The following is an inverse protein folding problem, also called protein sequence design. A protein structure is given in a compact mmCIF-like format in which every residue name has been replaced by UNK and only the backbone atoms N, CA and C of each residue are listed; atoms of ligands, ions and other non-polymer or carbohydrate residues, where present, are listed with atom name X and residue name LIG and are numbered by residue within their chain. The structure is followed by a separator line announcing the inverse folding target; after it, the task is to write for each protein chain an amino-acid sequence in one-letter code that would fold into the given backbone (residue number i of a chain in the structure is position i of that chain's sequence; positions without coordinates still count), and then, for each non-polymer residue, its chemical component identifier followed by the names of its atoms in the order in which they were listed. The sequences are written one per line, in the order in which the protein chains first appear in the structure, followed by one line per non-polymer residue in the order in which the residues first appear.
data_IF_703997011113
#
_entry.id   IF_703997011113
#
_cell.length_a   1.000
_cell.length_b   1.000
_cell.length_c   1.000
_cell.angle_alpha   90.00
_cell.angle_beta   90.00
_cell.angle_gamma   90.00
#
_symmetry.space_group_name_H-M   'P 1'
#
loop_
_entity.id
_entity.type
_entity.pdbx_description
1 polymer ?
#
# COMPACT_ATOMS: atom_id res chain seq x y z
N UNK A 1 2.17 -11.24 10.89
CA UNK A 1 1.64 -10.92 10.00
C UNK A 1 -0.04 -11.18 10.53
N UNK A 2 -1.16 -10.30 10.27
CA UNK A 2 -2.50 -11.06 11.01
C UNK A 2 -2.50 -12.31 9.58
N UNK A 3 -3.52 -12.86 10.01
CA UNK A 3 -4.34 -14.62 9.06
C UNK A 3 -5.03 -13.51 8.34
N UNK A 4 -4.90 -13.82 6.51
CA UNK A 4 -5.91 -13.22 5.86
C UNK A 4 -5.17 -11.85 5.16
N UNK A 5 -4.24 -11.42 5.75
CA UNK A 5 -3.75 -9.95 5.41
C UNK A 5 -2.67 -9.81 4.47
N UNK A 6 -2.60 -9.20 3.92
CA UNK A 6 -1.23 -8.67 3.05
C UNK A 6 -0.72 -7.79 2.59
N UNK A 7 0.12 -7.12 3.04
CA UNK A 7 1.00 -5.62 2.44
C UNK A 7 1.63 -5.27 0.80
N UNK A 8 0.91 -4.91 0.59
CA UNK A 8 1.47 -4.44 -0.58
C UNK A 8 1.97 -2.80 -0.98
N UNK A 9 3.25 -2.97 -1.43
CA UNK A 9 3.68 -1.82 -1.63
C UNK A 9 3.75 -1.31 -2.87
N UNK A 10 3.22 0.43 -3.01
CA UNK A 10 2.82 0.79 -4.79
C UNK A 10 4.02 2.14 -4.15
N UNK A 11 5.32 2.08 -5.01
CA UNK A 11 5.86 3.23 -5.15
C UNK A 11 6.03 4.03 -6.51
N UNK A 12 6.79 5.70 -6.59
CA UNK A 12 6.72 5.92 -7.70
C UNK A 12 8.21 5.93 -8.28
N UNK A 13 9.06 5.32 -6.89
CA UNK A 13 10.36 4.97 -7.24
C UNK A 13 10.81 3.55 -8.43
N UNK A 14 11.44 4.18 -9.26
CA UNK A 14 12.17 2.89 -10.05
C UNK A 14 12.33 1.27 -9.38
N UNK A 15 12.12 0.26 -9.81
CA UNK A 15 11.96 -1.22 -9.25
C UNK A 15 12.76 -1.28 -8.41
N UNK A 16 14.32 -1.43 -9.08
CA UNK A 16 15.67 -1.57 -8.10
C UNK A 16 15.93 -0.35 -6.92
N UNK A 17 15.89 0.82 -7.29
CA UNK A 17 16.05 1.63 -5.82
C UNK A 17 14.76 1.57 -5.08
N UNK A 18 13.68 1.04 -4.99
CA UNK A 18 12.73 1.33 -4.38
C UNK A 18 13.16 -0.01 -3.51
N UNK A 19 13.20 -1.61 -4.18
CA UNK A 19 13.66 -2.61 -3.36
C UNK A 19 14.73 -2.43 -2.80
N UNK A 20 16.00 -1.63 -2.84
CA UNK A 20 17.46 -1.50 -2.20
C UNK A 20 16.71 -0.44 -0.99
N UNK A 21 15.57 0.56 -0.62
CA UNK A 21 15.11 1.08 0.14
C UNK A 21 14.48 0.02 1.20
N UNK A 22 13.39 -0.91 0.92
CA UNK A 22 12.84 -1.69 1.12
C UNK A 22 13.70 -2.27 2.26
N UNK A 23 14.73 -2.97 1.43
CA UNK A 23 15.90 -3.61 2.36
C UNK A 23 17.50 -2.97 3.50
N UNK A 24 17.47 -1.73 2.74
CA UNK A 24 17.77 -0.48 3.84
C UNK A 24 17.30 0.08 5.03
N UNK A 25 15.88 0.06 4.94
CA UNK A 25 15.04 -0.06 5.96
C UNK A 25 14.59 -1.13 6.82
N UNK A 26 15.23 -2.27 6.43
CA UNK A 26 14.91 -3.39 7.12
C UNK A 26 13.35 -3.79 7.23
N UNK A 27 12.25 -3.51 5.66
CA UNK A 27 11.26 -3.55 5.21
C UNK A 27 11.41 -5.21 4.74
N UNK A 28 12.02 -5.93 4.07
CA UNK A 28 12.10 -7.18 3.77
C UNK A 28 11.51 -8.05 4.03
N UNK A 29 11.28 -7.79 5.44
CA UNK A 29 10.33 -8.97 5.99
C UNK A 29 9.03 -9.21 6.31
N UNK A 30 8.67 -7.57 5.97
CA UNK A 30 7.12 -7.02 5.52
C UNK A 30 6.76 -7.02 4.59
N UNK A 31 7.23 -6.85 3.47
CA UNK A 31 6.53 -6.77 1.72
C UNK A 31 7.98 -7.79 1.20
N UNK A 32 7.08 -9.24 1.10
CA UNK A 32 7.69 -9.77 -0.06
C UNK A 32 7.31 -9.19 -1.31
N UNK A 33 8.89 -9.46 -1.97
CA UNK A 33 9.18 -8.97 -3.21
C UNK A 33 8.11 -9.06 -4.43
N UNK A 34 7.32 -9.66 -4.71
CA UNK A 34 6.60 -9.90 -5.30
C UNK A 34 4.69 -9.17 -5.02
N UNK A 35 4.86 -8.46 -3.82
CA UNK A 35 4.32 -7.28 -3.40
C UNK A 35 4.82 -5.61 -3.64
N UNK A 36 6.02 -5.50 -3.76
CA UNK A 36 6.42 -4.57 -4.43
C UNK A 36 5.79 -4.12 -6.36
N UNK A 37 5.24 -2.59 -6.64
CA UNK A 37 5.31 -2.56 -7.41
C UNK A 37 5.72 -0.77 -7.76
N UNK A 38 6.36 -0.85 -8.77
CA UNK A 38 7.04 0.37 -9.17
C UNK A 38 5.71 1.05 -10.38
N UNK A 39 4.94 2.50 -9.85
CA UNK A 39 4.23 3.20 -10.42
C UNK A 39 5.48 4.14 -11.59
N UNK A 40 6.42 3.92 -11.35
CA UNK A 40 6.88 5.30 -11.73
C UNK A 40 6.77 5.47 -13.81
N UNK A 41 6.60 4.51 -14.18
CA UNK A 41 6.33 4.36 -15.57
C UNK A 41 4.88 4.20 -15.71
N UNK A 42 3.70 3.50 -15.23
CA UNK A 42 2.56 3.59 -15.49
C UNK A 42 1.23 4.09 -14.49
N UNK A 43 1.77 4.77 -13.64
CA UNK A 43 1.22 5.20 -12.50
C UNK A 43 0.69 4.62 -11.19
N UNK A 44 0.11 5.40 -10.27
CA UNK A 44 -0.66 4.12 -9.21
C UNK A 44 -1.51 3.54 -9.46
N UNK A 45 -2.94 4.10 -10.66
CA UNK A 45 -4.14 3.72 -10.61
C UNK A 45 -3.70 2.17 -11.48
N UNK A 46 -2.75 2.18 -13.11
CA UNK A 46 -2.82 0.91 -13.06
C UNK A 46 -2.00 0.28 -12.61
N UNK A 47 -1.37 0.12 -11.07
CA UNK A 47 -0.86 -0.66 -10.29
C UNK A 47 -1.86 -1.37 -9.14
N UNK A 48 -3.01 -0.33 -9.21
CA UNK A 48 -3.91 -0.99 -8.46
C UNK A 48 -4.98 -1.95 -8.69
N UNK A 49 -5.19 -1.59 -10.14
CA UNK A 49 -5.47 -2.45 -10.67
C UNK A 49 -5.26 -3.98 -11.14
N UNK A 50 -3.50 -3.83 -10.79
CA UNK A 50 -3.03 -5.18 -11.09
C UNK A 50 -2.73 -5.73 -9.97
N UNK A 51 -2.94 -5.50 -8.58
CA UNK A 51 -3.25 -5.94 -7.12
C UNK A 51 -4.42 -6.40 -6.93
N UNK A 52 -5.55 -5.59 -7.75
CA UNK A 52 -6.94 -6.02 -7.26
C UNK A 52 -6.94 -7.40 -8.43
N UNK A 53 -6.95 -7.23 -9.71
CA UNK A 53 -6.53 -8.30 -10.54
C UNK A 53 -6.15 -9.69 -9.92
N UNK A 54 -4.79 -9.70 -9.33
CA UNK A 54 -4.18 -10.51 -8.47
C UNK A 54 -4.73 -11.06 -7.67
N UNK A 55 -4.95 -10.48 -6.60
CA UNK A 55 -5.77 -10.56 -5.21
C UNK A 55 -7.61 -11.24 -5.02
N UNK A 56 -8.22 -10.47 -5.93
CA UNK A 56 -9.44 -10.47 -6.45
C UNK A 56 -10.19 -9.26 -6.21
N UNK A 57 -11.56 -9.10 -6.38
CA UNK A 57 -12.35 -8.40 -6.23
C UNK A 57 -13.09 -8.60 -5.14
N UNK A 58 -13.08 -9.75 -4.40
CA UNK A 58 -13.66 -9.97 -3.19
C UNK A 58 -12.82 -9.27 -1.63
N UNK A 59 -11.77 -9.25 -2.24
CA UNK A 59 -10.29 -8.74 -0.86
C UNK A 59 -11.08 -7.26 -0.66
N UNK A 60 -10.89 -6.81 0.24
CA UNK A 60 -10.85 -5.54 0.88
C UNK A 60 -9.76 -4.76 0.71
N UNK A 61 -9.79 -3.83 -0.19
CA UNK A 61 -8.43 -3.06 -0.19
C UNK A 61 -8.41 -1.54 0.40
N UNK A 62 -7.68 -1.20 1.27
CA UNK A 62 -7.25 -0.17 1.75
C UNK A 62 -5.74 0.45 1.63
N UNK A 63 -6.02 1.57 0.92
CA UNK A 63 -4.64 2.10 0.35
C UNK A 63 -4.14 3.20 1.69
N UNK A 64 -2.83 3.33 1.91
CA UNK A 64 -2.36 4.17 3.14
C UNK A 64 -1.83 5.35 2.28
N UNK A 65 -1.84 6.66 2.82
CA UNK A 65 -0.02 6.95 1.90
C UNK A 65 -0.59 8.47 2.08
N UNK A 66 0.31 9.60 1.56
CA UNK A 66 0.39 11.23 2.57
C UNK A 66 0.17 11.70 1.21
N UNK A 67 0.42 11.36 -0.15
CA UNK A 67 -0.02 11.64 -1.12
C UNK A 67 -1.28 12.26 -2.31
N UNK A 68 -1.49 13.06 -2.95
CA UNK A 68 -2.83 12.95 -3.25
C UNK A 68 -2.90 12.15 -4.45
N UNK A 69 -2.12 11.27 -5.35
CA UNK A 69 -1.94 10.74 -6.71
C UNK A 69 -2.02 9.18 -6.27
N UNK A 70 -2.39 8.81 -4.67
CA UNK A 70 -2.84 7.98 -4.79
C UNK A 70 -3.74 7.56 -3.79
N UNK A 71 -4.45 8.78 -3.25
CA UNK A 71 -5.69 9.12 -2.83
C UNK A 71 -6.93 9.29 -3.98
N UNK A 72 -6.46 10.11 -5.49
CA UNK A 72 -6.89 9.86 -6.25
C UNK A 72 -7.09 8.87 -7.40
N UNK A 73 -6.18 7.95 -7.14
CA UNK A 73 -6.64 6.10 -7.67
C UNK A 73 -7.44 5.60 -7.05
N UNK A 74 -7.18 5.61 -5.61
CA UNK A 74 -7.97 4.95 -4.42
C UNK A 74 -9.60 5.70 -4.73
N UNK A 75 -10.15 7.09 -4.62
CA UNK A 75 -10.97 7.05 -4.99
C UNK A 75 -11.68 6.40 -6.67
N UNK A 76 -10.72 6.51 -7.57
CA UNK A 76 -11.30 5.67 -8.56
C UNK A 76 -11.89 4.58 -8.82
N UNK A 77 -11.44 3.58 -7.96
CA UNK A 77 -11.66 2.53 -7.82
C UNK A 77 -12.53 2.15 -6.52
N UNK A 78 -13.10 3.44 -5.43
CA UNK A 78 -13.83 3.25 -4.40
C UNK A 78 -12.96 2.44 -3.27
N UNK A 79 -11.50 2.24 -3.28
CA UNK A 79 -10.55 1.53 -2.20
C UNK A 79 -10.73 3.20 -1.05
N UNK A 80 -11.55 2.25 0.30
CA UNK A 80 -10.84 3.29 1.29
C UNK A 80 -9.53 3.90 1.42
N UNK A 81 -9.13 5.02 1.88
CA UNK A 81 -8.24 6.00 1.93
C UNK A 81 -7.35 6.21 3.03
N UNK A 82 -6.78 5.84 3.73
CA UNK A 82 -6.38 6.63 4.89
C UNK A 82 -4.74 7.24 4.71
N UNK A 83 -5.62 8.87 5.00
CA UNK A 83 -4.13 9.65 5.00
C UNK A 83 -3.17 9.51 5.83
N UNK A 84 -1.89 9.76 5.43
CA UNK A 84 -1.38 10.16 6.32
C UNK A 84 -0.36 11.20 6.58
N UNK A 85 -0.73 12.14 7.23
CA UNK A 85 -0.19 14.06 7.28
C UNK A 85 0.77 13.71 8.60
N UNK A 86 0.72 13.19 9.33
CA UNK A 86 1.55 13.11 10.65
C UNK A 86 1.93 11.89 11.48
N UNK A 87 2.81 11.85 12.31
CA UNK A 87 3.14 10.57 13.26
C UNK A 87 1.66 10.18 14.24
N UNK A 88 0.95 11.21 14.23
CA UNK A 88 -0.53 10.85 15.02
C UNK A 88 -1.32 9.84 14.45
N UNK A 89 -1.69 9.75 13.19
CA UNK A 89 -2.05 9.45 12.13
C UNK A 89 -1.50 7.94 11.95
N UNK A 90 -0.71 7.51 12.05
CA UNK A 90 0.24 6.61 12.48
C UNK A 90 -0.04 5.47 13.61
N UNK A 91 -0.38 6.43 14.37
CA UNK A 91 -0.37 5.80 16.02
C UNK A 91 -1.73 5.75 15.66
N UNK A 92 -2.93 6.63 15.41
CA UNK A 92 -4.36 6.17 15.06
C UNK A 92 -4.88 4.52 14.12
N UNK A 93 -3.43 4.68 13.18
CA UNK A 93 -3.86 3.17 12.53
C UNK A 93 -3.90 2.29 13.07
N UNK A 94 -2.74 2.39 13.92
CA UNK A 94 -1.98 1.14 14.48
C UNK A 94 -2.88 0.59 16.02
N UNK A 95 -3.54 1.42 16.30
CA UNK A 95 -4.94 1.51 17.46
C UNK A 95 -5.92 0.96 16.31
N UNK A 96 -6.42 1.41 14.92
CA UNK A 96 -7.70 0.73 15.09
C UNK A 96 -6.85 -0.88 14.10
N UNK A 97 -5.87 -0.79 13.25
CA UNK A 97 -5.46 -2.42 13.20
C UNK A 97 -5.67 -3.42 14.45
N UNK A 98 -5.27 -3.00 15.58
CA UNK A 98 -4.88 -3.68 16.74
C UNK A 98 -6.18 -3.85 17.18
N UNK A 99 -7.30 -3.24 17.00
CA UNK A 99 -8.90 -3.16 17.93
C UNK A 99 -9.57 -4.55 16.75
N UNK A 100 -9.22 -4.68 15.40
CA UNK A 100 -9.65 -5.87 14.72
C UNK A 100 -10.84 -4.60 13.43
N UNK A 101 -11.13 -3.27 13.32
CA UNK A 101 -11.70 -2.60 13.11
C UNK A 101 -10.95 -2.21 11.14
N UNK A 102 -9.74 -3.13 10.91
CA UNK A 102 -9.43 -3.24 9.45
C UNK A 102 -9.29 -4.33 9.06
#
# INVERSE_FOLDING_TARGET
MRPNCANVLVTTTQLVPAVSKVLLYGLGGVFPLENIYSATKVGKDSCFERVMARFGRKCTFVVIGDGNDEEAAAKKLNFPFWRISSHKDLDALHNVLTLGFL
#
